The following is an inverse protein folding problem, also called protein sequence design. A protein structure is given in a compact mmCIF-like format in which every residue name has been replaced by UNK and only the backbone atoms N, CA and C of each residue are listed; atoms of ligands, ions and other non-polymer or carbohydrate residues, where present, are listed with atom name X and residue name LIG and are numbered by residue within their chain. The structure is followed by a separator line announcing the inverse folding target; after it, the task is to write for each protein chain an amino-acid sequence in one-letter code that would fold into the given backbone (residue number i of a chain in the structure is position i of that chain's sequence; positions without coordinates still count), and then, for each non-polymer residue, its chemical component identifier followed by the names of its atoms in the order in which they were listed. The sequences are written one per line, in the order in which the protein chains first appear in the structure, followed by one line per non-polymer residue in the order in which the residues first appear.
data_IF_952292454215
#
_entry.id   IF_952292454215
#
_cell.length_a   1.000
_cell.length_b   1.000
_cell.length_c   1.000
_cell.angle_alpha   90.00
_cell.angle_beta   90.00
_cell.angle_gamma   90.00
#
_symmetry.space_group_name_H-M   'P 1'
#
loop_
_entity.id
_entity.type
_entity.pdbx_description
1 polymer ?
#
# COMPACT_ATOMS: atom_id res chain seq x y z
N UNK A 1 -32.87 12.77 12.26
CA UNK A 1 -32.78 11.84 11.67
C UNK A 1 -30.73 11.32 11.87
N UNK A 2 -30.83 10.63 12.56
CA UNK A 2 -29.51 10.25 12.99
C UNK A 2 -29.05 8.96 12.34
N UNK A 3 -28.46 8.80 10.81
CA UNK A 3 -28.22 7.80 10.38
C UNK A 3 -26.67 7.72 11.45
N UNK A 4 -26.69 6.61 11.65
CA UNK A 4 -25.51 6.21 12.29
C UNK A 4 -24.85 4.83 11.09
N UNK A 5 -23.79 5.69 10.69
CA UNK A 5 -23.11 4.68 9.61
C UNK A 5 -22.87 3.26 9.92
N UNK A 6 -22.86 2.09 9.35
CA UNK A 6 -22.58 0.91 9.30
C UNK A 6 -20.94 0.59 9.25
N UNK A 7 -20.25 0.77 10.25
CA UNK A 7 -19.00 0.72 9.99
C UNK A 7 -18.62 -0.84 9.23
N UNK A 8 -18.54 -0.83 8.20
CA UNK A 8 -17.95 -1.94 7.95
C UNK A 8 -16.33 -2.76 8.79
N UNK A 9 -15.72 -3.52 9.26
CA UNK A 9 -14.98 -3.33 10.23
C UNK A 9 -13.28 -2.69 9.88
N UNK A 10 -13.27 -2.78 8.54
CA UNK A 10 -12.22 -1.73 7.68
C UNK A 10 -11.84 -0.16 7.73
N UNK A 11 -13.45 0.04 7.93
CA UNK A 11 -13.16 1.85 8.47
C UNK A 11 -12.96 2.11 9.76
N UNK A 12 -13.16 0.97 10.72
CA UNK A 12 -13.15 1.30 11.82
C UNK A 12 -11.11 0.99 12.05
N UNK A 13 -10.75 0.42 11.33
CA UNK A 13 -9.29 -0.24 11.33
C UNK A 13 -8.48 1.13 10.80
N UNK A 14 -8.79 2.15 9.56
CA UNK A 14 -8.22 3.26 9.48
C UNK A 14 -8.69 4.69 10.30
N UNK A 15 -9.66 4.43 10.66
CA UNK A 15 -9.33 5.33 11.64
C UNK A 15 -8.97 5.20 13.53
N UNK A 16 -8.26 4.36 13.49
CA UNK A 16 -7.51 3.92 14.72
C UNK A 16 -5.85 4.63 14.45
N UNK A 17 -5.40 4.17 12.44
CA UNK A 17 -4.08 4.81 12.40
C UNK A 17 -4.02 6.01 12.75
N UNK A 18 -4.87 7.21 12.45
CA UNK A 18 -5.10 8.49 11.98
C UNK A 18 -5.19 8.78 13.35
N UNK A 19 -5.85 8.67 14.54
CA UNK A 19 -5.72 9.05 15.78
C UNK A 19 -4.60 8.86 16.85
N UNK A 20 -3.89 8.04 16.18
CA UNK A 20 -2.76 7.66 17.46
C UNK A 20 -1.63 8.49 16.92
N UNK A 21 -1.36 9.24 15.97
CA UNK A 21 -0.37 10.22 15.09
C UNK A 21 -0.55 11.07 15.61
N UNK A 22 -1.92 12.04 16.18
CA UNK A 22 -1.96 13.45 16.53
C UNK A 22 -1.50 13.48 18.61
N UNK A 23 -1.14 12.16 18.92
CA UNK A 23 -1.13 12.88 19.95
C UNK A 23 0.18 12.31 21.28
N UNK A 24 0.98 13.26 21.39
CA UNK A 24 2.55 12.88 21.76
C UNK A 24 2.18 12.55 23.35
N UNK A 25 1.82 11.18 23.53
CA UNK A 25 2.22 10.69 24.55
C UNK A 25 3.12 9.55 24.99
N UNK A 26 4.10 9.63 25.97
CA UNK A 26 4.99 8.44 26.14
C UNK A 26 4.99 7.16 25.35
N UNK A 27 6.38 7.07 25.33
CA UNK A 27 7.00 5.49 24.71
C UNK A 27 5.91 5.00 24.67
N UNK A 28 5.93 4.15 26.35
CA UNK A 28 4.71 2.58 26.69
C UNK A 28 3.69 3.12 25.85
N UNK A 29 2.86 3.84 25.91
CA UNK A 29 1.74 3.94 25.22
C UNK A 29 1.84 3.62 23.54
N UNK A 30 2.53 3.84 23.41
CA UNK A 30 2.95 4.05 21.81
C UNK A 30 3.24 2.15 21.20
N UNK A 31 4.45 1.38 22.26
CA UNK A 31 4.66 0.00 22.74
C UNK A 31 3.18 -0.34 22.73
N UNK A 32 2.56 -0.26 23.86
CA UNK A 32 1.24 -1.01 24.00
C UNK A 32 0.40 -0.52 22.85
N UNK A 33 -0.07 0.75 22.24
CA UNK A 33 -0.82 0.36 21.09
C UNK A 33 -0.42 -0.12 20.04
N UNK A 34 1.04 -0.36 20.04
CA UNK A 34 1.31 -0.82 18.56
C UNK A 34 0.86 -2.50 18.53
N UNK A 35 1.46 -2.67 20.07
CA UNK A 35 0.82 -4.16 20.11
C UNK A 35 -0.24 -4.66 20.13
N UNK A 36 -1.08 -3.71 20.62
CA UNK A 36 -2.82 -3.61 20.10
C UNK A 36 -3.17 -3.59 18.84
N UNK A 37 -2.50 -2.62 18.10
CA UNK A 37 -2.83 -2.57 16.74
C UNK A 37 -1.85 -3.91 16.05
N UNK A 38 -1.34 -4.65 16.38
CA UNK A 38 -0.32 -5.86 15.87
C UNK A 38 -1.51 -6.93 16.44
N UNK A 39 -2.02 -6.97 17.37
CA UNK A 39 -2.85 -7.84 17.71
C UNK A 39 -4.47 -7.91 17.24
N UNK A 40 -4.95 -6.79 16.92
CA UNK A 40 -5.88 -6.40 16.35
C UNK A 40 -5.71 -6.40 14.56
N UNK A 41 -4.82 -5.80 14.37
CA UNK A 41 -4.17 -6.81 12.82
C UNK A 41 -4.28 -8.11 12.79
N UNK A 42 -3.37 -8.69 13.75
CA UNK A 42 -4.05 -10.12 13.22
C UNK A 42 -5.32 -10.49 13.42
N UNK A 43 -6.50 -10.03 13.73
CA UNK A 43 -7.65 -10.15 13.90
C UNK A 43 -8.47 -9.92 12.67
N UNK A 44 -7.64 -9.35 11.36
CA UNK A 44 -8.34 -9.05 10.43
C UNK A 44 -7.53 -10.05 9.10
N UNK A 45 -8.33 -11.23 9.13
CA UNK A 45 -8.24 -12.11 8.03
C UNK A 45 -8.13 -11.54 6.89
N UNK A 46 -7.08 -10.81 6.45
CA UNK A 46 -7.02 -10.58 4.22
C UNK A 46 -7.68 -11.21 3.65
N UNK A 47 -8.18 -11.39 2.32
CA UNK A 47 -7.98 -12.53 1.68
C UNK A 47 -7.89 -11.82 0.60
N UNK A 48 -7.04 -12.11 -0.27
CA UNK A 48 -6.78 -11.92 -1.88
C UNK A 48 -8.01 -12.76 -2.73
N UNK A 49 -8.78 -11.59 -3.51
CA UNK A 49 -9.34 -12.22 -4.78
C UNK A 49 -8.40 -12.63 -6.10
N UNK A 50 -8.77 -13.74 -6.14
CA UNK A 50 -8.14 -14.85 -7.23
C UNK A 50 -8.20 -14.73 -8.39
N UNK A 51 -9.63 -13.94 -8.97
CA UNK A 51 -10.26 -14.38 -10.22
C UNK A 51 -9.47 -12.57 -10.83
N UNK A 52 -9.58 -11.83 -10.10
CA UNK A 52 -9.73 -10.51 -11.20
C UNK A 52 -8.70 -9.71 -10.15
N UNK A 53 -8.50 -9.40 -9.13
CA UNK A 53 -7.73 -8.50 -8.29
C UNK A 53 -6.12 -9.41 -8.64
N UNK A 54 -6.11 -10.21 -8.30
CA UNK A 54 -4.55 -11.17 -7.97
C UNK A 54 -4.16 -11.14 -9.69
N UNK A 55 -4.83 -12.03 -10.29
CA UNK A 55 -4.35 -11.86 -11.85
C UNK A 55 -4.33 -10.55 -12.50
N UNK A 56 -5.14 -9.46 -12.42
CA UNK A 56 -5.17 -7.97 -12.72
C UNK A 56 -3.67 -7.81 -12.33
N UNK A 57 -3.11 -7.43 -10.76
CA UNK A 57 -2.32 -7.18 -10.32
C UNK A 57 -0.54 -7.64 -10.42
N UNK A 58 -0.73 -9.22 -11.18
CA UNK A 58 0.11 -9.64 -11.66
C UNK A 58 0.33 -8.87 -13.43
N UNK A 59 -0.43 -8.88 -14.27
CA UNK A 59 -0.49 -8.74 -15.45
C UNK A 59 -0.12 -7.10 -15.23
N UNK A 60 -0.69 -6.17 -14.45
CA UNK A 60 -0.60 -4.95 -14.86
C UNK A 60 0.79 -4.29 -13.50
N UNK A 61 1.76 -5.46 -13.35
CA UNK A 61 2.67 -5.23 -12.80
C UNK A 61 3.78 -4.35 -13.54
N UNK A 62 4.72 -3.32 -12.97
CA UNK A 62 6.03 -2.60 -14.07
C UNK A 62 6.44 -3.70 -14.83
N UNK A 63 6.84 -3.17 -15.49
CA UNK A 63 8.04 -3.82 -16.87
C UNK A 63 9.19 -3.24 -16.53
N UNK A 64 10.45 -3.88 -16.20
CA UNK A 64 11.98 -3.37 -16.18
C UNK A 64 11.68 -3.12 -14.68
N UNK A 65 10.61 -3.58 -13.43
CA UNK A 65 10.81 -3.02 -12.67
C UNK A 65 11.97 -3.56 -11.69
N UNK A 66 12.81 -3.75 -11.04
CA UNK A 66 14.17 -4.54 -9.90
C UNK A 66 13.75 -5.04 -9.16
N UNK A 67 13.88 -6.21 -9.28
CA UNK A 67 13.73 -7.31 -7.87
C UNK A 67 14.42 -6.33 -6.58
N UNK A 68 14.01 -7.58 -5.55
CA UNK A 68 14.42 -7.34 -4.24
C UNK A 68 15.40 -8.41 -4.00
N UNK A 69 16.21 -8.25 -2.62
CA UNK A 69 17.44 -9.51 -2.20
C UNK A 69 17.46 -10.72 -2.89
N UNK A 70 15.86 -11.59 -2.84
CA UNK A 70 16.17 -12.58 -3.28
C UNK A 70 16.03 -12.73 -4.88
N UNK A 71 16.66 -11.71 -5.95
CA UNK A 71 16.53 -11.57 -7.31
C UNK A 71 15.24 -12.12 -8.47
N UNK A 72 14.03 -12.14 -7.56
CA UNK A 72 12.79 -12.06 -8.43
C UNK A 72 12.47 -10.74 -9.04
N UNK A 73 12.06 -10.83 -10.15
CA UNK A 73 11.24 -9.62 -10.70
C UNK A 73 9.90 -10.03 -11.87
N UNK A 74 8.83 -9.11 -11.76
CA UNK A 74 7.72 -9.20 -12.55
C UNK A 74 7.40 -10.17 -13.13
N UNK A 75 8.85 -9.80 -14.31
CA UNK A 75 8.73 -10.55 -15.80
C UNK A 75 8.68 -12.24 -15.68
N UNK A 76 9.71 -12.56 -14.54
CA UNK A 76 9.97 -13.85 -14.08
C UNK A 76 8.46 -14.31 -13.46
N UNK A 77 7.63 -13.86 -12.83
CA UNK A 77 6.43 -14.24 -12.16
C UNK A 77 5.32 -14.00 -13.04
N UNK A 78 5.27 -13.26 -14.34
CA UNK A 78 4.33 -13.25 -15.67
C UNK A 78 4.45 -14.41 -16.82
N UNK A 79 5.98 -14.47 -16.75
CA UNK A 79 6.59 -15.62 -17.20
C UNK A 79 5.98 -17.22 -17.01
N UNK A 80 6.60 -17.39 -15.58
CA UNK A 80 6.40 -18.77 -14.89
C UNK A 80 4.65 -18.74 -14.10
N UNK A 81 4.14 -18.33 -14.38
CA UNK A 81 2.60 -18.07 -14.06
C UNK A 81 1.48 -17.49 -14.59
N UNK A 82 1.39 -18.44 -15.75
CA UNK A 82 0.45 -18.08 -16.32
C UNK A 82 -1.10 -17.98 -15.87
N UNK A 83 -1.82 -17.72 -15.92
CA UNK A 83 -3.53 -17.56 -15.57
C UNK A 83 -4.04 -18.81 -16.04
N UNK A 84 -4.01 -18.98 -17.24
CA UNK A 84 -4.65 -19.78 -18.28
C UNK A 84 -4.06 -21.29 -18.32
N UNK A 85 -3.04 -21.25 -17.55
CA UNK A 85 -2.53 -22.24 -17.70
C UNK A 85 -2.13 -23.38 -16.62
N UNK A 86 -3.07 -24.49 -16.58
CA UNK A 86 -2.95 -24.64 -15.29
C UNK A 86 -1.38 -25.68 -14.95
N UNK A 87 -0.62 -25.71 -16.13
CA UNK A 87 0.75 -26.36 -15.60
C UNK A 87 1.60 -25.08 -14.99
N UNK A 88 1.27 -23.86 -14.92
CA UNK A 88 1.74 -22.60 -14.49
C UNK A 88 2.11 -22.50 -13.16
N UNK A 89 1.21 -23.55 -11.94
CA UNK A 89 1.14 -23.16 -11.08
C UNK A 89 0.95 -21.97 -10.32
N UNK A 90 0.06 -20.90 -11.07
CA UNK A 90 -0.64 -19.65 -10.65
C UNK A 90 -1.44 -19.89 -9.33
N UNK A 91 -2.07 -20.79 -9.30
CA UNK A 91 -3.33 -21.16 -7.77
C UNK A 91 -1.91 -21.54 -6.70
N UNK A 92 -0.76 -21.90 -7.03
CA UNK A 92 0.46 -21.95 -5.48
C UNK A 92 0.85 -20.67 -5.61
N UNK A 93 1.00 -20.25 -6.67
CA UNK A 93 1.37 -18.52 -6.29
C UNK A 93 0.42 -17.57 -5.38
N UNK A 94 -0.90 -17.93 -6.22
CA UNK A 94 -2.11 -17.21 -5.35
C UNK A 94 -1.64 -17.61 -3.39
N UNK A 95 -1.73 -18.84 -3.54
CA UNK A 95 -1.98 -19.45 -2.22
C UNK A 95 -0.88 -19.06 -1.52
N UNK A 96 0.49 -19.10 -1.70
CA UNK A 96 1.82 -18.26 -1.30
C UNK A 96 1.58 -16.81 -0.78
N UNK A 97 1.01 -15.90 -2.20
CA UNK A 97 0.85 -14.64 -1.81
C UNK A 97 -0.57 -14.48 -0.55
N UNK A 98 -1.35 -15.56 0.00
CA UNK A 98 -2.35 -15.26 0.39
C UNK A 98 -1.96 -15.23 1.79
N UNK A 99 -1.07 -16.35 2.30
CA UNK A 99 -0.23 -16.99 3.67
C UNK A 99 0.24 -15.50 3.87
N UNK A 100 0.96 -14.95 2.92
CA UNK A 100 2.11 -13.44 2.91
C UNK A 100 1.22 -12.46 3.22
N UNK A 101 0.08 -12.07 2.70
CA UNK A 101 -0.97 -11.08 2.90
C UNK A 101 -2.00 -11.47 4.53
N UNK A 102 -2.40 -12.77 4.69
CA UNK A 102 -2.55 -13.06 6.01
C UNK A 102 -1.45 -12.68 7.45
N UNK A 103 -0.21 -12.80 6.90
CA UNK A 103 0.73 -13.20 8.11
C UNK A 103 1.18 -14.57 8.51
N UNK A 104 0.91 -15.33 7.38
CA UNK A 104 0.70 -16.90 7.68
C UNK A 104 2.66 -17.29 7.61
N UNK A 105 3.33 -16.54 7.67
CA UNK A 105 4.49 -17.01 7.43
C UNK A 105 5.37 -17.52 8.30
N UNK A 106 6.44 -17.89 8.56
CA UNK A 106 7.76 -18.25 9.44
C UNK A 106 8.36 -16.72 9.51
N UNK A 107 8.76 -16.82 11.05
CA UNK A 107 9.16 -15.44 11.21
C UNK A 107 10.48 -15.01 10.36
N UNK A 108 11.18 -16.18 10.32
CA UNK A 108 12.60 -15.97 9.42
C UNK A 108 12.28 -15.21 7.93
N UNK A 109 11.27 -15.90 7.16
CA UNK A 109 10.62 -15.95 5.77
C UNK A 109 9.60 -14.26 5.80
N UNK A 110 9.07 -13.89 7.33
CA UNK A 110 8.54 -12.52 7.26
C UNK A 110 9.79 -11.36 7.16
N UNK A 111 10.83 -11.85 7.81
CA UNK A 111 12.06 -11.24 7.69
C UNK A 111 12.57 -10.81 6.04
N UNK A 112 12.71 -12.07 5.58
CA UNK A 112 13.40 -11.99 3.95
C UNK A 112 12.17 -11.31 3.16
N UNK A 113 11.08 -11.39 3.33
CA UNK A 113 9.98 -11.03 2.88
C UNK A 113 10.18 -9.15 2.90
N UNK A 114 10.19 -8.61 4.48
CA UNK A 114 10.34 -7.31 4.48
C UNK A 114 11.62 -6.81 4.31
N UNK A 115 12.67 -7.27 3.89
CA UNK A 115 14.10 -7.20 3.29
C UNK A 115 14.00 -6.51 1.93
N UNK A 116 14.90 -5.78 1.59
CA UNK A 116 14.97 -4.46 0.80
C UNK A 116 16.37 -4.47 -0.04
N UNK A 117 16.78 -3.94 -0.85
CA UNK A 117 17.67 -3.68 -1.48
C UNK A 117 17.78 -1.97 -1.32
N UNK A 118 18.76 -1.33 -0.98
CA UNK A 118 19.04 0.07 -0.97
C UNK A 118 19.46 0.69 -1.82
N UNK A 119 18.98 1.34 -2.83
CA UNK A 119 19.95 2.63 -3.95
C UNK A 119 20.18 3.98 -3.58
N UNK A 120 21.36 4.30 -3.53
CA UNK A 120 21.66 6.04 -3.31
C UNK A 120 21.43 6.65 -4.63
N UNK A 121 20.80 7.62 -5.30
CA UNK A 121 20.73 8.41 -6.45
C UNK A 121 21.22 9.04 -6.28
N UNK A 122 22.36 10.03 -6.65
CA UNK A 122 22.10 11.53 -6.59
C UNK A 122 21.32 12.18 -7.26
N UNK A 123 20.85 13.67 -6.93
CA UNK A 123 20.12 14.79 -7.07
C UNK A 123 21.05 15.29 -8.02
N UNK A 124 20.53 16.05 -9.18
CA UNK A 124 21.23 17.49 -9.70
C UNK A 124 21.67 18.33 -8.64
N UNK A 125 21.26 18.63 -7.23
CA UNK A 125 21.47 19.09 -6.16
C UNK A 125 22.88 19.06 -5.17
N UNK A 126 23.28 17.83 -5.04
CA UNK A 126 24.30 16.68 -4.56
C UNK A 126 23.26 16.14 -3.55
N UNK A 127 21.92 16.32 -3.16
CA UNK A 127 21.38 15.60 -2.04
C UNK A 127 21.42 13.98 -2.64
N UNK A 128 20.92 13.19 -1.96
CA UNK A 128 20.53 12.00 -2.10
C UNK A 128 19.34 11.46 -2.04
N UNK A 129 18.60 10.73 -2.73
CA UNK A 129 17.25 9.78 -3.08
C UNK A 129 17.50 8.42 -2.83
N UNK A 130 17.36 7.97 -1.75
CA UNK A 130 17.00 6.71 -1.22
C UNK A 130 16.19 5.92 -2.03
N UNK A 131 16.95 5.18 -2.68
CA UNK A 131 15.50 4.17 -3.57
C UNK A 131 15.59 2.72 -2.68
N UNK A 132 14.13 2.16 -2.54
CA UNK A 132 14.05 0.90 -1.83
C UNK A 132 13.37 -0.17 -2.89
N UNK A 133 13.98 -1.10 -2.99
CA UNK A 133 13.68 -2.13 -3.98
C UNK A 133 13.13 -3.05 -2.85
N UNK A 134 11.88 -3.78 -2.83
CA UNK A 134 11.18 -4.79 -1.46
C UNK A 134 10.98 -5.72 -2.35
N UNK A 135 11.22 -6.71 -1.99
CA UNK A 135 10.96 -8.21 -2.25
C UNK A 135 9.27 -8.18 -3.73
N UNK A 136 9.55 -8.68 -4.35
CA UNK A 136 8.71 -8.59 -5.50
C UNK A 136 7.36 -9.14 -5.26
N UNK A 137 7.39 -10.70 -4.58
CA UNK A 137 6.22 -10.95 -3.65
C UNK A 137 5.51 -10.04 -2.70
N UNK A 138 5.89 -9.32 -2.14
CA UNK A 138 5.48 -8.51 -1.40
C UNK A 138 4.63 -7.28 -1.92
N UNK A 139 5.24 -6.83 -2.92
CA UNK A 139 4.83 -5.57 -3.94
C UNK A 139 3.57 -6.51 -4.85
N UNK A 140 3.69 -7.76 -5.11
CA UNK A 140 2.87 -8.32 -5.91
C UNK A 140 1.14 -8.13 -4.65
N UNK A 141 1.09 -8.58 -3.60
CA UNK A 141 0.40 -8.77 -2.51
C UNK A 141 0.16 -7.28 -2.36
N UNK A 142 0.74 -6.21 -1.74
CA UNK A 142 0.14 -5.15 -1.81
C UNK A 142 -0.11 -4.21 -3.20
N UNK A 143 0.10 -4.88 -4.25
CA UNK A 143 -0.48 -4.16 -5.41
C UNK A 143 -1.97 -4.84 -5.22
N UNK A 144 -1.59 -6.45 -5.18
CA UNK A 144 -3.43 -6.58 -4.91
C UNK A 144 -4.17 -6.41 -4.55
N UNK A 145 -4.19 -5.76 -3.19
CA UNK A 145 -4.77 -5.37 -1.61
C UNK A 145 -5.53 -3.75 -2.52
N UNK A 146 -4.34 -2.83 -2.97
CA UNK A 146 -4.84 -1.51 -3.08
C UNK A 146 -5.74 -1.63 -4.74
N UNK A 147 -5.89 -2.75 -5.06
CA UNK A 147 -6.76 -2.75 -6.72
C UNK A 147 -7.85 -3.35 -5.70
N UNK A 148 -8.11 -4.38 -4.91
CA UNK A 148 -9.05 -4.67 -4.23
C UNK A 148 -9.84 -3.71 -3.44
N UNK A 149 -9.03 -2.87 -2.37
CA UNK A 149 -9.44 -1.89 -1.60
C UNK A 149 -9.49 -0.76 -2.11
N UNK A 150 -9.75 -0.27 -3.06
CA UNK A 150 -9.23 0.83 -3.94
C UNK A 150 -10.61 1.93 -3.94
N UNK A 151 -11.69 1.03 -3.77
CA UNK A 151 -13.00 2.24 -3.31
C UNK A 151 -13.11 2.85 -1.93
N UNK A 152 -12.55 1.78 -1.11
CA UNK A 152 -12.65 2.28 0.45
C UNK A 152 -11.43 2.85 0.70
N UNK A 153 -10.51 3.13 0.04
CA UNK A 153 -9.42 3.50 0.22
C UNK A 153 -9.30 5.12 -0.34
N UNK A 154 -9.52 4.85 -1.82
CA UNK A 154 -10.59 6.45 -2.15
C UNK A 154 -11.66 6.61 -1.10
N UNK A 155 -12.49 6.16 -0.81
CA UNK A 155 -13.69 7.09 0.22
C UNK A 155 -13.02 7.58 1.53
N UNK A 156 -11.90 6.84 1.93
CA UNK A 156 -11.38 7.37 3.02
C UNK A 156 -10.24 8.58 2.64
N UNK A 157 -9.50 8.49 2.25
CA UNK A 157 -8.50 9.62 1.68
C UNK A 157 -8.86 11.11 0.55
N UNK A 158 -9.87 10.58 0.06
CA UNK A 158 -10.11 11.62 -1.11
C UNK A 158 -10.79 12.61 -0.15
N UNK A 159 -11.22 13.18 1.17
CA UNK A 159 -11.66 13.87 2.00
C UNK A 159 -10.33 14.62 2.59
N UNK A 160 -9.52 13.87 2.95
CA UNK A 160 -7.84 14.40 3.24
C UNK A 160 -6.89 15.06 2.82
N UNK A 161 -6.54 14.50 1.38
CA UNK A 161 -5.60 14.39 0.49
C UNK A 161 -5.78 13.70 -1.29
N UNK A 162 -4.88 14.45 -1.75
CA UNK A 162 -5.26 14.48 -3.35
C UNK A 162 -4.14 13.37 -3.89
N UNK A 163 -3.39 12.83 -2.95
CA UNK A 163 -2.00 11.82 -3.90
C UNK A 163 -2.50 10.56 -4.11
N UNK A 164 -3.49 9.90 -3.23
CA UNK A 164 -4.34 8.07 -3.04
C UNK A 164 -5.55 8.58 -4.37
N UNK A 165 -5.50 7.80 -5.10
CA UNK A 165 -6.35 6.90 -6.25
C UNK A 165 -7.05 8.22 -6.86
N UNK A 166 -6.71 9.69 -6.60
CA UNK A 166 -7.11 10.89 -7.51
C UNK A 166 -6.65 11.18 -8.74
N UNK A 167 -7.10 11.07 -9.63
CA UNK A 167 -6.61 11.55 -11.07
C UNK A 167 -6.22 13.05 -11.53
N UNK A 168 -5.41 13.29 -11.39
CA UNK A 168 -4.19 14.56 -11.57
C UNK A 168 -4.47 15.91 -9.94
N UNK A 169 -4.32 14.85 -9.10
CA UNK A 169 -4.69 15.05 -7.81
C UNK A 169 -3.08 16.50 -7.51
N UNK A 170 -2.32 16.36 -8.24
CA UNK A 170 -1.39 17.30 -7.94
C UNK A 170 -1.97 19.19 -8.88
N UNK A 171 -2.36 18.45 -10.43
CA UNK A 171 -2.86 19.55 -10.93
C UNK A 171 -4.07 20.08 -10.53
N UNK A 172 -4.86 19.35 -9.70
CA UNK A 172 -6.12 19.98 -8.79
C UNK A 172 -5.40 20.85 -7.70
N UNK A 173 -4.48 20.28 -7.24
CA UNK A 173 -3.94 21.49 -5.87
C UNK A 173 -3.64 22.48 -6.62
N UNK A 174 -2.47 22.34 -7.74
CA UNK A 174 -2.29 24.00 -8.34
C UNK A 174 -3.06 24.50 -8.62
N UNK A 175 -4.12 23.90 -9.44
CA UNK A 175 -5.27 25.13 -9.62
C UNK A 175 -6.48 25.35 -9.11
N UNK A 176 -6.49 24.87 -7.80
CA UNK A 176 -7.63 25.10 -6.75
C UNK A 176 -6.20 26.38 -5.91
N UNK A 177 -5.66 26.18 -5.47
CA UNK A 177 -4.59 27.24 -5.29
C UNK A 177 -4.55 28.68 -5.67
N UNK A 178 -4.08 28.57 -7.04
CA UNK A 178 -4.65 29.77 -8.00
C UNK A 178 -5.65 30.22 -7.58
N UNK A 179 -6.94 29.33 -7.78
CA UNK A 179 -7.95 29.94 -8.29
C UNK A 179 -8.32 30.60 -6.53
N UNK A 180 -8.11 30.60 -5.77
CA UNK A 180 -7.87 30.48 -4.03
C UNK A 180 -7.13 32.02 -4.04
N UNK A 181 -5.96 32.08 -4.41
CA UNK A 181 -5.35 33.31 -4.40
C UNK A 181 -5.65 34.51 -5.63
N UNK A 182 -6.94 34.29 -6.48
CA UNK A 182 -7.09 34.90 -7.73
C UNK A 182 -8.49 35.92 -6.76
N UNK A 183 -9.50 35.24 -5.60
CA UNK A 183 -10.30 35.65 -5.45
C UNK A 183 -9.56 35.91 -3.97
N UNK A 184 -8.55 35.78 -3.23
CA UNK A 184 -7.96 36.26 -1.80
C UNK A 184 -6.97 37.33 -2.60
N UNK A 185 -7.08 38.06 -3.13
CA UNK A 185 -5.78 38.74 -3.51
C UNK A 185 -4.55 38.97 -2.11
N UNK A 186 -5.15 39.28 -0.83
CA UNK A 186 -4.79 39.71 0.05
C UNK A 186 -3.80 38.66 1.14
N UNK A 187 -4.15 37.05 0.41
CA UNK A 187 -3.51 35.39 0.57
C UNK A 187 -2.48 35.53 -0.16
N UNK A 188 -1.00 34.81 0.70
CA UNK A 188 -0.02 34.32 -0.07
C UNK A 188 0.72 33.23 0.48
N UNK A 189 1.49 32.57 -0.62
CA UNK A 189 1.95 31.04 0.23
C UNK A 189 3.09 31.02 0.39
N UNK A 190 3.52 30.58 1.52
CA UNK A 190 4.76 30.82 2.32
C UNK A 190 5.16 28.88 1.69
#
# INVERSE_FOLDING_TARGET
MTLKPRTSGIAAGINCIIHCLEDGLELRLWILGWLALAAFASSIMIFLDFNHFFSMALARSPHLSSGGPLGMVFELLRDCFTPQDPTSGFDLLFDLCTHIAQGRVFPSTAYLLGASRLLALEKPSGSVRPIVMEEVLHRLVACTLGFQFREALVDHFSPLQFGVATRGGCETIIHGLRATLDLHLDWVVL
#
